data_IF_661747626047
#
_entry.id   IF_661747626047
#
_cell.length_a   1.000
_cell.length_b   1.000
_cell.length_c   1.000
_cell.angle_alpha   90.00
_cell.angle_beta   90.00
_cell.angle_gamma   90.00
#
_symmetry.space_group_name_H-M   'P 1'
#
loop_
_entity.id
_entity.type
_entity.pdbx_description
1 polymer ?
#
# COMPACT_ATOMS: atom_id res chain seq x y z
N UNK A 1 61.12 5.26 39.17
CA UNK A 1 60.24 5.31 38.24
C UNK A 1 60.53 3.89 37.74
N UNK A 2 58.61 3.20 38.00
CA UNK A 2 58.00 2.21 37.13
C UNK A 2 56.63 2.15 38.06
N UNK A 3 55.83 1.94 37.19
CA UNK A 3 54.41 1.80 37.14
C UNK A 3 53.40 0.76 37.47
N UNK A 4 52.61 0.62 38.19
CA UNK A 4 51.49 -0.08 38.29
C UNK A 4 51.44 -1.99 37.73
N UNK A 5 51.13 -2.44 39.06
CA UNK A 5 49.73 -3.44 38.50
C UNK A 5 48.61 -3.26 39.56
N UNK A 6 47.99 -2.89 38.88
CA UNK A 6 46.37 -2.68 40.02
C UNK A 6 45.75 -4.01 38.70
N UNK A 7 45.32 -5.22 39.37
CA UNK A 7 44.51 -5.93 39.19
C UNK A 7 42.89 -5.70 38.62
N UNK A 8 42.60 -6.07 37.29
CA UNK A 8 41.66 -6.56 35.95
C UNK A 8 40.39 -6.61 37.17
N UNK A 9 39.59 -5.59 36.92
CA UNK A 9 37.90 -6.06 37.48
C UNK A 9 37.43 -7.09 36.59
N UNK A 10 36.43 -8.03 36.92
CA UNK A 10 35.99 -8.47 35.90
C UNK A 10 34.55 -7.78 35.58
N UNK A 11 34.52 -7.63 34.08
CA UNK A 11 33.60 -7.16 33.23
C UNK A 11 32.64 -8.37 33.04
N UNK A 12 31.46 -8.25 33.88
CA UNK A 12 30.09 -8.98 33.59
C UNK A 12 29.68 -9.05 31.96
N UNK A 13 29.77 -9.67 31.21
CA UNK A 13 28.90 -9.82 29.93
C UNK A 13 27.43 -8.88 29.88
N UNK A 14 27.43 -7.45 29.98
CA UNK A 14 25.99 -7.17 29.84
C UNK A 14 25.53 -7.80 28.55
N UNK A 15 24.36 -8.33 28.41
CA UNK A 15 23.28 -8.48 27.14
C UNK A 15 23.22 -7.23 26.80
N UNK A 16 23.49 -6.66 25.39
CA UNK A 16 23.31 -5.65 24.45
C UNK A 16 21.90 -5.80 24.22
N UNK A 17 21.43 -4.99 24.91
CA UNK A 17 19.81 -4.20 24.21
C UNK A 17 19.73 -4.87 23.07
N UNK A 18 18.30 -5.82 22.45
CA UNK A 18 18.08 -5.67 20.90
C UNK A 18 17.68 -4.43 20.56
N UNK A 19 18.20 -3.40 19.67
CA UNK A 19 17.49 -2.19 19.36
C UNK A 19 16.15 -2.70 18.87
N UNK A 20 15.30 -2.59 19.52
CA UNK A 20 14.21 -2.03 19.02
C UNK A 20 13.78 -0.74 18.87
N UNK A 21 13.33 -0.45 17.39
CA UNK A 21 13.20 0.91 16.99
C UNK A 21 11.96 2.03 17.26
N UNK A 22 11.83 2.20 18.15
CA UNK A 22 10.97 2.93 19.06
C UNK A 22 10.67 4.36 18.12
N UNK A 23 9.66 4.56 17.86
CA UNK A 23 9.47 6.10 16.97
C UNK A 23 8.82 6.58 18.12
N UNK A 24 9.25 7.50 18.72
CA UNK A 24 8.87 8.34 19.76
C UNK A 24 9.51 9.14 20.24
N UNK A 25 9.71 10.22 21.25
CA UNK A 25 10.63 11.05 21.77
C UNK A 25 10.92 9.89 23.10
N UNK A 26 12.04 10.03 23.37
CA UNK A 26 12.54 9.32 24.73
C UNK A 26 12.62 10.11 25.22
N UNK A 27 11.64 10.58 26.46
CA UNK A 27 11.42 11.11 27.61
C UNK A 27 11.06 10.33 28.71
N UNK A 28 12.19 10.44 30.49
CA UNK A 28 11.30 9.34 31.16
C UNK A 28 10.04 9.45 31.52
N UNK A 29 9.19 9.43 31.29
CA UNK A 29 8.20 8.75 31.89
C UNK A 29 7.67 7.73 31.30
N UNK A 30 8.54 6.65 32.06
CA UNK A 30 7.34 5.05 32.36
C UNK A 30 6.00 4.98 32.68
N UNK A 31 5.56 5.92 33.20
CA UNK A 31 4.34 5.30 33.79
C UNK A 31 2.92 5.56 32.98
N UNK A 32 2.81 6.14 31.66
CA UNK A 32 2.10 6.32 30.41
C UNK A 32 2.14 6.06 29.65
N UNK A 33 2.85 5.18 28.76
CA UNK A 33 2.89 4.66 27.49
C UNK A 33 2.58 3.77 27.13
N UNK A 34 1.88 4.27 25.46
CA UNK A 34 0.92 3.64 25.02
C UNK A 34 1.84 2.67 24.10
N UNK A 35 2.09 1.30 23.93
CA UNK A 35 2.91 0.94 22.75
C UNK A 35 1.71 0.17 22.18
N UNK A 36 1.35 0.87 20.60
CA UNK A 36 0.30 0.18 20.02
C UNK A 36 1.36 -0.89 18.95
N UNK A 37 1.58 -2.31 18.47
CA UNK A 37 2.05 -3.12 17.46
C UNK A 37 1.23 -2.85 16.50
N UNK A 38 1.76 -1.84 15.34
CA UNK A 38 0.65 -1.85 14.57
C UNK A 38 0.65 -2.95 12.89
N UNK A 39 1.58 -4.31 13.66
CA UNK A 39 1.73 -5.01 12.81
C UNK A 39 0.77 -6.17 12.98
N UNK A 40 -0.06 -5.92 14.11
CA UNK A 40 -1.70 -6.72 14.11
C UNK A 40 -2.40 -6.41 13.78
N UNK A 41 -2.90 -4.77 14.24
CA UNK A 41 -3.62 -3.87 13.04
C UNK A 41 -3.53 -4.45 11.67
N UNK A 42 -2.30 -4.35 11.03
CA UNK A 42 -2.14 -4.74 9.38
C UNK A 42 -2.33 -5.83 9.01
N UNK A 43 -1.71 -6.78 10.14
CA UNK A 43 -2.38 -8.55 9.27
C UNK A 43 -3.95 -8.41 9.70
N UNK A 44 -4.55 -8.07 10.74
CA UNK A 44 -6.29 -7.96 10.37
C UNK A 44 -6.91 -7.33 9.71
N UNK A 45 -6.38 -6.43 9.12
CA UNK A 45 -6.89 -5.72 7.71
C UNK A 45 -6.69 -6.55 6.17
N UNK A 46 -5.15 -7.24 6.16
CA UNK A 46 -4.47 -8.02 5.33
C UNK A 46 -5.51 -9.06 5.27
N UNK A 47 -6.05 -9.94 6.71
CA UNK A 47 -6.91 -11.18 6.84
C UNK A 47 -8.01 -10.90 6.33
N UNK A 48 -8.57 -9.82 6.51
CA UNK A 48 -10.18 -9.16 6.18
C UNK A 48 -10.43 -9.12 4.65
N UNK A 49 -9.11 -8.56 4.43
CA UNK A 49 -8.98 -8.29 2.46
C UNK A 49 -8.99 -9.30 1.83
N UNK A 50 -8.14 -10.43 2.28
CA UNK A 50 -7.72 -11.92 1.60
C UNK A 50 -8.59 -12.56 2.10
N UNK A 51 -9.60 -12.27 3.29
CA UNK A 51 -10.51 -13.47 3.36
C UNK A 51 -12.17 -12.47 2.38
N UNK A 52 -12.60 -11.28 2.02
CA UNK A 52 -13.04 -10.90 0.75
C UNK A 52 -13.07 -11.04 -0.44
N UNK A 53 -11.55 -11.49 -0.43
CA UNK A 53 -11.58 -11.69 -2.05
C UNK A 53 -11.24 -13.08 -2.26
N UNK A 54 -11.34 -14.32 -1.26
CA UNK A 54 -11.33 -15.25 -1.54
C UNK A 54 -13.14 -15.79 -1.70
N UNK A 55 -13.80 -14.79 -0.59
CA UNK A 55 -15.34 -15.14 -0.95
C UNK A 55 -15.72 -14.65 -2.17
N UNK A 56 -15.38 -13.22 -2.41
CA UNK A 56 -15.39 -12.70 -4.01
C UNK A 56 -15.22 -14.11 -5.30
N UNK A 57 -14.17 -14.99 -4.71
CA UNK A 57 -13.53 -16.29 -5.68
C UNK A 57 -14.56 -16.83 -5.67
N UNK A 58 -14.90 -17.37 -4.48
CA UNK A 58 -16.14 -18.67 -4.34
C UNK A 58 -17.49 -18.69 -4.91
N UNK A 59 -18.12 -17.21 -4.21
CA UNK A 59 -19.24 -16.86 -4.73
C UNK A 59 -19.39 -16.79 -6.96
N UNK A 60 -18.57 -16.21 -7.02
CA UNK A 60 -18.26 -16.91 -8.80
C UNK A 60 -18.53 -17.82 -9.04
N UNK A 61 -17.84 -18.96 -8.49
CA UNK A 61 -18.31 -20.77 -8.56
C UNK A 61 -19.70 -21.20 -8.69
N UNK A 62 -20.18 -20.42 -7.66
CA UNK A 62 -21.83 -20.83 -7.69
C UNK A 62 -22.62 -20.43 -8.22
N UNK A 63 -22.04 -19.19 -9.14
CA UNK A 63 -23.28 -18.71 -10.17
C UNK A 63 -22.90 -18.75 -11.37
N UNK A 64 -22.40 -20.29 -11.95
CA UNK A 64 -22.28 -20.23 -13.36
C UNK A 64 -24.08 -20.65 -14.18
N UNK A 65 -24.48 -20.80 -13.47
CA UNK A 65 -26.04 -20.97 -13.78
C UNK A 65 -27.09 -20.49 -14.38
N UNK A 66 -27.41 -19.17 -14.88
CA UNK A 66 -28.16 -18.37 -15.20
C UNK A 66 -27.88 -17.37 -16.13
N UNK A 67 -26.98 -17.64 -17.50
CA UNK A 67 -26.85 -17.39 -18.57
C UNK A 67 -28.67 -17.89 -19.55
N UNK A 68 -29.32 -16.85 -19.42
CA UNK A 68 -30.47 -17.20 -20.54
C UNK A 68 -29.78 -16.83 -21.58
N UNK A 69 -29.62 -17.84 -22.51
CA UNK A 69 -29.20 -18.08 -24.19
C UNK A 69 -30.84 -17.69 -24.47
N UNK A 70 -31.10 -16.44 -24.91
CA UNK A 70 -32.32 -17.07 -25.97
C UNK A 70 -31.88 -17.42 -27.61
N UNK A 71 -31.75 -18.62 -27.47
CA UNK A 71 -31.28 -19.41 -28.47
C UNK A 71 -32.18 -19.15 -30.14
N UNK A 72 -32.73 -18.42 -30.23
CA UNK A 72 -33.96 -17.76 -31.18
C UNK A 72 -33.10 -16.69 -32.23
N UNK A 73 -32.23 -15.39 -31.40
CA UNK A 73 -32.29 -14.66 -32.26
C UNK A 73 -30.41 -14.52 -32.74
N UNK A 74 -30.50 -14.44 -33.70
CA UNK A 74 -28.58 -14.64 -34.71
C UNK A 74 -28.27 -13.78 -33.68
N UNK A 75 -28.52 -12.35 -32.84
CA UNK A 75 -27.54 -11.79 -31.71
C UNK A 75 -28.14 -12.54 -30.31
N UNK A 76 -26.79 -12.91 -29.67
CA UNK A 76 -27.28 -13.35 -28.87
C UNK A 76 -27.28 -12.49 -27.48
N UNK A 77 -28.28 -11.72 -27.61
CA UNK A 77 -28.56 -10.67 -26.52
C UNK A 77 -28.94 -11.57 -24.96
N UNK A 78 -27.80 -10.32 -24.16
CA UNK A 78 -27.91 -11.11 -22.89
C UNK A 78 -28.07 -9.87 -21.94
N UNK A 79 -28.90 -10.44 -20.90
CA UNK A 79 -29.42 -9.89 -19.49
C UNK A 79 -28.95 -9.54 -18.58
N UNK A 80 -28.03 -8.41 -18.16
CA UNK A 80 -27.76 -8.57 -16.97
C UNK A 80 -28.14 -7.86 -15.99
N UNK A 81 -28.10 -8.45 -15.00
CA UNK A 81 -28.59 -7.90 -13.53
C UNK A 81 -26.54 -7.37 -12.38
N UNK A 82 -27.32 -5.71 -12.41
CA UNK A 82 -26.26 -5.40 -11.41
C UNK A 82 -27.16 -4.59 -9.96
N UNK A 83 -27.30 -5.33 -9.11
CA UNK A 83 -28.34 -4.92 -8.21
C UNK A 83 -29.55 -4.68 -8.51
N UNK A 84 -29.76 -3.09 -9.05
CA UNK A 84 -31.17 -3.06 -9.11
C UNK A 84 -30.88 -2.55 -10.43
N UNK A 85 -29.94 -2.59 -10.88
CA UNK A 85 -30.07 -2.03 -12.33
C UNK A 85 -29.86 -3.35 -13.53
N UNK A 86 -30.61 -3.09 -14.21
CA UNK A 86 -30.36 -3.99 -15.65
C UNK A 86 -30.41 -3.49 -16.60
N UNK A 87 -29.21 -4.00 -17.53
CA UNK A 87 -28.92 -3.85 -19.10
C UNK A 87 -28.73 -4.53 -19.71
N UNK A 88 -29.38 -4.49 -21.06
CA UNK A 88 -29.15 -5.28 -21.93
C UNK A 88 -27.82 -5.64 -22.91
N UNK A 89 -26.97 -6.60 -23.01
CA UNK A 89 -25.84 -6.30 -24.05
C UNK A 89 -25.69 -7.65 -24.67
N UNK A 90 -25.36 -6.57 -25.98
CA UNK A 90 -25.42 -7.17 -27.19
C UNK A 90 -23.83 -8.39 -27.34
N UNK A 91 -23.63 -9.17 -27.32
CA UNK A 91 -22.37 -10.13 -27.67
C UNK A 91 -21.43 -9.94 -28.83
N UNK A 92 -20.86 -9.31 -28.58
CA UNK A 92 -19.48 -9.08 -30.37
C UNK A 92 -19.01 -10.49 -30.11
N UNK A 93 -18.24 -10.66 -29.07
CA UNK A 93 -17.85 -12.19 -28.87
C UNK A 93 -18.63 -13.39 -28.37
N UNK A 94 -18.85 -14.32 -28.33
CA UNK A 94 -19.53 -15.49 -28.02
C UNK A 94 -18.91 -16.45 -27.32
N UNK A 95 -18.90 -16.68 -26.21
CA UNK A 95 -18.49 -17.72 -25.08
C UNK A 95 -18.26 -19.67 -25.82
N UNK A 96 -16.97 -19.14 -26.00
CA UNK A 96 -16.38 -20.63 -26.53
C UNK A 96 -16.12 -21.93 -25.61
N UNK A 97 -16.46 -22.90 -25.78
CA UNK A 97 -16.02 -23.96 -24.78
C UNK A 97 -14.80 -23.97 -23.97
N UNK A 98 -14.22 -24.38 -22.97
CA UNK A 98 -12.56 -23.64 -22.58
C UNK A 98 -12.14 -22.82 -22.28
N UNK A 99 -12.84 -21.58 -22.54
CA UNK A 99 -12.11 -20.29 -21.73
C UNK A 99 -12.47 -20.37 -20.49
N UNK A 100 -11.90 -19.64 -19.38
CA UNK A 100 -10.98 -19.31 -18.48
C UNK A 100 -11.77 -18.17 -17.55
N UNK A 101 -12.31 -17.96 -16.34
CA UNK A 101 -12.68 -16.86 -15.46
C UNK A 101 -11.98 -15.86 -15.36
N UNK A 102 -12.29 -14.56 -16.11
CA UNK A 102 -11.47 -13.28 -16.14
C UNK A 102 -11.88 -12.80 -14.70
N UNK A 103 -11.02 -12.82 -13.66
CA UNK A 103 -11.24 -12.01 -12.13
C UNK A 103 -11.50 -10.28 -12.27
N UNK A 104 -11.17 -9.61 -13.13
CA UNK A 104 -11.84 -8.24 -13.51
C UNK A 104 -13.05 -8.25 -14.03
N UNK A 105 -13.15 -9.07 -15.16
CA UNK A 105 -14.84 -9.25 -15.83
C UNK A 105 -15.06 -9.28 -14.84
N UNK A 106 -15.61 -10.66 -14.16
CA UNK A 106 -16.13 -10.81 -12.97
C UNK A 106 -16.68 -9.83 -11.87
N UNK A 107 -15.85 -9.20 -11.39
CA UNK A 107 -16.30 -7.98 -10.70
C UNK A 107 -16.97 -6.51 -11.67
N UNK A 108 -17.09 -7.24 -12.58
CA UNK A 108 -17.75 -5.62 -13.22
C UNK A 108 -19.53 -6.42 -13.48
N UNK A 109 -19.40 -7.86 -13.70
CA UNK A 109 -20.61 -8.62 -14.27
C UNK A 109 -21.37 -8.34 -12.84
N UNK A 110 -20.67 -9.26 -11.70
CA UNK A 110 -21.40 -9.49 -10.45
C UNK A 110 -21.00 -8.75 -9.24
N UNK A 111 -22.91 -8.17 -8.97
CA UNK A 111 -22.91 -7.01 -7.88
C UNK A 111 -22.29 -7.37 -6.36
N UNK A 112 -22.41 -8.73 -6.46
CA UNK A 112 -21.68 -8.99 -5.08
C UNK A 112 -20.08 -9.30 -4.68
N UNK A 113 -19.46 -9.82 -6.45
CA UNK A 113 -18.17 -9.86 -6.45
C UNK A 113 -17.41 -8.16 -6.36
N UNK A 114 -18.32 -7.56 -7.02
CA UNK A 114 -17.50 -6.26 -7.05
C UNK A 114 -17.67 -5.55 -5.57
N UNK A 115 -18.79 -5.74 -4.89
CA UNK A 115 -18.55 -5.01 -3.65
C UNK A 115 -17.99 -5.61 -2.74
N UNK A 116 -17.55 -7.07 -2.99
CA UNK A 116 -16.40 -7.42 -1.65
C UNK A 116 -14.97 -7.24 -2.24
N UNK A 117 -15.02 -7.10 -3.73
CA UNK A 117 -13.49 -6.13 -4.16
C UNK A 117 -13.12 -4.97 -3.89
N UNK A 118 -14.39 -4.12 -3.64
CA UNK A 118 -14.25 -2.51 -3.39
C UNK A 118 -13.80 -2.56 -1.94
N UNK A 119 -14.35 -3.28 -1.30
CA UNK A 119 -14.32 -3.40 0.02
C UNK A 119 -13.15 -3.78 0.84
N UNK A 120 -12.35 -5.08 0.06
CA UNK A 120 -11.15 -5.63 0.01
C UNK A 120 -10.06 -4.68 -0.62
N UNK A 121 -10.10 -3.79 -1.56
CA UNK A 121 -9.19 -2.99 -1.87
C UNK A 121 -9.11 -1.66 -1.22
N UNK A 122 -10.27 -1.43 -0.65
CA UNK A 122 -10.33 0.15 0.20
C UNK A 122 -10.21 0.00 1.68
N UNK A 123 -10.28 -1.27 2.17
CA UNK A 123 -10.34 -1.64 3.83
C UNK A 123 -8.91 -1.27 4.20
N UNK A 124 -7.69 -1.65 3.51
CA UNK A 124 -6.40 -1.45 3.45
C UNK A 124 -5.66 0.04 3.16
N UNK A 125 -6.30 0.48 2.27
CA UNK A 125 -5.92 1.35 1.57
C UNK A 125 -5.23 2.65 3.07
N UNK A 126 -6.20 3.30 3.97
CA UNK A 126 -5.47 4.28 4.58
C UNK A 126 -4.24 4.04 5.67
N UNK A 127 -3.98 2.46 6.14
CA UNK A 127 -2.67 1.84 6.44
C UNK A 127 -1.74 1.65 5.20
N UNK A 128 -1.94 1.53 3.84
CA UNK A 128 -1.01 1.56 2.85
C UNK A 128 -0.22 2.93 3.15
N UNK A 129 -1.21 4.24 2.90
CA UNK A 129 -0.88 5.61 3.17
C UNK A 129 -0.19 5.39 3.85
N UNK A 130 -0.35 5.36 5.40
CA UNK A 130 0.25 5.18 6.44
C UNK A 130 1.82 4.92 6.68
N UNK A 131 1.82 3.32 5.97
CA UNK A 131 3.03 3.19 5.77
C UNK A 131 4.22 3.16 4.60
N UNK A 132 3.45 4.28 3.92
CA UNK A 132 4.25 4.66 2.62
C UNK A 132 5.06 5.85 3.51
N UNK A 133 4.46 6.85 4.58
CA UNK A 133 4.59 7.66 5.01
C UNK A 133 5.99 7.18 6.11
N UNK A 134 5.76 6.12 6.56
CA UNK A 134 6.33 5.75 7.71
C UNK A 134 7.75 5.43 7.30
N UNK A 135 7.75 4.33 5.79
CA UNK A 135 8.92 4.19 5.35
C UNK A 135 9.80 4.93 5.02
N UNK A 136 9.05 6.23 4.39
CA UNK A 136 9.69 7.07 4.02
C UNK A 136 10.80 7.64 4.69
N UNK A 137 10.47 7.81 6.04
CA UNK A 137 11.25 8.34 7.51
C UNK A 137 11.93 7.73 8.02
N UNK A 138 11.49 6.08 7.60
CA UNK A 138 12.90 5.33 8.10
C UNK A 138 13.95 5.20 6.91
N UNK A 139 13.77 5.12 5.68
CA UNK A 139 14.62 4.89 5.06
C UNK A 139 15.72 6.48 5.04
N UNK A 140 15.16 7.64 5.59
CA UNK A 140 15.89 8.60 5.82
C UNK A 140 16.57 8.46 7.10
N UNK A 141 16.65 7.66 7.75
CA UNK A 141 17.81 7.58 9.18
C UNK A 141 18.71 6.92 9.19
N UNK A 142 19.15 6.42 7.76
CA UNK A 142 20.25 5.63 7.05
C UNK A 142 21.47 6.41 6.73
N UNK A 143 22.73 6.27 7.69
CA UNK A 143 23.72 7.36 7.12
C UNK A 143 24.79 7.16 6.01
N UNK A 144 24.89 7.96 5.26
CA UNK A 144 25.37 7.90 4.34
C UNK A 144 26.81 8.73 4.20
N UNK A 145 28.05 8.07 3.51
CA UNK A 145 29.45 8.71 3.79
C UNK A 145 29.40 9.93 2.89
N UNK A 146 28.81 9.78 1.55
CA UNK A 146 28.84 10.42 0.30
C UNK A 146 27.49 11.23 0.19
N UNK A 147 27.52 12.88 0.22
CA UNK A 147 26.14 13.64 0.51
C UNK A 147 25.95 13.92 -0.94
N UNK A 148 26.35 13.38 -1.87
CA UNK A 148 25.58 13.48 -3.65
C UNK A 148 24.59 12.35 -3.64
N UNK A 149 25.51 10.92 -2.76
CA UNK A 149 24.59 10.18 -2.57
C UNK A 149 23.21 9.82 -1.89
N UNK A 150 23.60 10.72 -0.87
CA UNK A 150 22.64 10.93 0.01
C UNK A 150 21.42 11.58 -0.40
N UNK A 151 21.99 12.93 -1.05
CA UNK A 151 20.76 13.61 -1.33
C UNK A 151 20.08 12.92 -2.90
N UNK A 152 20.38 12.34 -3.86
CA UNK A 152 19.86 11.59 -4.88
C UNK A 152 18.78 10.38 -4.04
N UNK A 153 19.38 9.94 -2.58
CA UNK A 153 18.75 8.90 -2.19
C UNK A 153 17.26 9.64 -1.41
N UNK A 154 17.30 10.88 -1.19
CA UNK A 154 16.24 11.41 -0.27
C UNK A 154 15.52 11.71 -1.30
N UNK A 155 15.89 12.36 -2.72
CA UNK A 155 14.81 12.49 -3.68
C UNK A 155 14.32 10.79 -4.01
N UNK A 156 14.96 10.29 -4.25
CA UNK A 156 14.33 8.87 -4.58
C UNK A 156 13.34 8.58 -3.95
N UNK A 157 13.41 8.53 -2.45
CA UNK A 157 12.74 8.14 -1.04
C UNK A 157 11.23 8.88 -1.56
N UNK A 158 11.65 10.46 -1.57
CA UNK A 158 9.77 11.06 -1.81
C UNK A 158 9.30 10.48 -3.39
N UNK A 159 10.09 10.51 -3.97
CA UNK A 159 9.33 10.00 -5.59
C UNK A 159 8.69 8.23 -5.23
N UNK A 160 9.39 7.38 -4.46
CA UNK A 160 8.90 6.23 -4.32
C UNK A 160 7.15 6.94 -3.27
N UNK A 161 7.31 7.19 -2.52
CA UNK A 161 6.28 8.29 -1.34
C UNK A 161 5.03 8.24 -2.24
N UNK A 162 5.08 9.70 -3.25
CA UNK A 162 4.69 9.73 -4.10
C UNK A 162 3.62 8.80 -4.98
N UNK A 163 4.78 8.14 -5.66
CA UNK A 163 4.48 6.49 -6.54
C UNK A 163 3.39 5.59 -6.14
N UNK A 164 3.48 5.49 -4.52
CA UNK A 164 2.82 4.80 -3.69
C UNK A 164 1.86 4.97 -3.83
N UNK A 165 1.45 6.71 -3.52
CA UNK A 165 -0.13 7.62 -3.31
C UNK A 165 -0.66 7.66 -4.62
N UNK A 166 -0.13 7.68 -5.37
CA UNK A 166 -0.50 7.52 -6.85
C UNK A 166 -1.14 6.59 -7.32
N UNK A 167 -0.47 5.59 -6.66
CA UNK A 167 -0.54 3.78 -6.71
C UNK A 167 -1.88 3.57 -5.94
N UNK A 168 -2.16 3.69 -5.25
CA UNK A 168 -3.37 3.64 -4.32
C UNK A 168 -4.67 4.19 -4.43
N UNK A 169 -4.03 5.50 -4.57
CA UNK A 169 -5.50 6.50 -5.50
C UNK A 169 -6.09 6.16 -6.82
N UNK A 170 -5.03 5.74 -7.63
CA UNK A 170 -5.27 5.34 -8.95
C UNK A 170 -6.75 3.97 -8.78
N UNK A 171 -5.82 2.38 -7.64
CA UNK A 171 -6.35 1.67 -7.42
C UNK A 171 -8.01 2.20 -7.08
N UNK A 172 -7.71 2.64 -5.86
CA UNK A 172 -9.20 3.03 -5.35
C UNK A 172 -10.71 3.89 -6.64
N UNK A 173 -9.46 4.74 -7.50
CA UNK A 173 -10.76 5.38 -8.41
C UNK A 173 -11.35 3.83 -9.63
N UNK A 174 -10.32 3.19 -9.92
CA UNK A 174 -11.00 1.91 -11.15
C UNK A 174 -11.20 1.29 -10.02
N UNK A 175 -11.26 1.04 -8.91
CA UNK A 175 -12.35 -0.35 -8.10
C UNK A 175 -13.26 0.22 -8.01
N UNK A 176 -13.69 1.64 -7.58
CA UNK A 176 -14.80 1.67 -7.15
C UNK A 176 -15.45 2.08 -8.64
N UNK A 177 -14.80 2.23 -9.42
CA UNK A 177 -15.50 2.75 -10.50
C UNK A 177 -16.05 1.31 -11.78
N UNK A 178 -17.24 1.33 -11.67
CA UNK A 178 -17.73 -0.08 -12.78
C UNK A 178 -17.53 0.49 -14.25
N UNK A 179 -17.44 -0.37 -15.28
CA UNK A 179 -17.43 0.35 -16.73
C UNK A 179 -18.83 0.49 -17.09
N UNK A 180 -19.45 -0.22 -16.43
CA UNK A 180 -21.08 0.24 -17.37
C UNK A 180 -21.73 0.89 -17.00
N UNK A 181 -21.37 0.83 -15.44
CA UNK A 181 -22.52 1.66 -14.55
C UNK A 181 -22.42 3.08 -14.06
N UNK A 182 -21.32 3.36 -14.23
CA UNK A 182 -20.40 4.77 -13.71
C UNK A 182 -19.56 5.23 -14.86
N UNK A 183 -17.87 5.80 -14.95
CA UNK A 183 -18.05 6.71 -16.07
C UNK A 183 -16.64 5.80 -16.40
N UNK A 184 -16.76 5.25 -17.63
CA UNK A 184 -15.75 4.25 -18.49
C UNK A 184 -14.20 5.10 -18.88
N UNK A 185 -14.27 6.14 -18.67
CA UNK A 185 -13.22 7.26 -18.89
C UNK A 185 -12.44 7.17 -17.65
N UNK A 186 -13.01 8.02 -16.63
CA UNK A 186 -12.34 7.97 -15.20
C UNK A 186 -11.82 6.24 -14.76
N UNK A 187 -12.60 5.22 -15.28
CA UNK A 187 -11.82 3.86 -14.82
C UNK A 187 -10.79 3.53 -16.16
N UNK A 188 -10.53 3.83 -17.20
CA UNK A 188 -9.59 3.80 -17.73
C UNK A 188 -8.45 5.01 -17.24
N UNK A 189 -8.69 5.91 -17.46
CA UNK A 189 -7.39 6.56 -16.87
C UNK A 189 -7.27 6.24 -15.00
N UNK A 190 -7.83 5.80 -14.45
CA UNK A 190 -7.44 5.12 -12.65
C UNK A 190 -6.72 3.97 -13.30
N UNK A 191 -7.17 2.82 -14.03
CA UNK A 191 -5.85 1.86 -14.26
C UNK A 191 -5.08 1.71 -15.13
N UNK A 192 -5.45 2.80 -16.34
CA UNK A 192 -3.31 2.91 -16.96
C UNK A 192 -2.70 3.70 -15.85
N UNK A 193 -2.87 4.39 -14.79
CA UNK A 193 -2.51 5.49 -13.71
C UNK A 193 -1.63 4.34 -12.84
N UNK A 194 -2.93 3.12 -12.70
CA UNK A 194 -2.26 2.55 -11.55
C UNK A 194 -1.27 1.53 -12.31
N UNK A 195 -1.42 0.76 -13.37
CA UNK A 195 -0.47 0.01 -14.05
C UNK A 195 1.42 0.78 -14.03
N UNK A 196 1.26 1.77 -14.57
CA UNK A 196 2.49 2.72 -14.79
C UNK A 196 2.70 3.14 -13.42
N UNK A 197 2.13 3.44 -12.14
CA UNK A 197 2.56 4.08 -10.88
C UNK A 197 3.16 2.55 -9.96
N UNK A 198 2.48 1.58 -10.17
CA UNK A 198 2.57 0.44 -9.62
C UNK A 198 3.98 -0.69 -10.21
N UNK A 199 4.22 -0.39 -11.35
CA UNK A 199 5.75 -0.56 -11.86
C UNK A 199 6.56 0.41 -10.80
N UNK A 200 6.60 1.27 -11.76
CA UNK A 200 7.77 1.90 -11.28
C UNK A 200 7.98 1.83 -9.26
N UNK A 201 6.75 1.71 -8.60
CA UNK A 201 6.93 1.63 -7.14
C UNK A 201 7.30 0.76 -6.64
N UNK A 202 6.85 -0.82 -7.15
CA UNK A 202 7.56 -1.91 -7.01
C UNK A 202 9.13 -1.96 -7.42
N UNK A 203 9.45 -1.51 -8.59
CA UNK A 203 10.70 -1.62 -9.07
C UNK A 203 11.53 -0.83 -7.86
N UNK A 204 11.34 0.74 -8.02
CA UNK A 204 12.16 1.69 -7.22
C UNK A 204 12.22 0.94 -6.04
N UNK A 205 10.73 0.29 -5.28
CA UNK A 205 10.92 -0.07 -3.92
C UNK A 205 11.82 -1.34 -3.43
N UNK A 206 11.98 -2.05 -4.53
CA UNK A 206 12.99 -3.31 -4.60
C UNK A 206 14.30 -2.89 -4.41
N UNK A 207 14.82 -1.63 -5.27
CA UNK A 207 15.57 -0.88 -5.31
C UNK A 207 16.76 -0.71 -4.38
N UNK A 208 15.49 0.16 -3.54
CA UNK A 208 15.99 0.91 -2.56
C UNK A 208 16.06 0.19 -1.35
N UNK A 209 14.96 -0.83 -0.98
CA UNK A 209 15.41 -2.16 0.11
C UNK A 209 16.51 -2.68 -0.34
N UNK A 210 16.99 -3.58 -1.28
CA UNK A 210 18.57 -3.87 -1.42
C UNK A 210 19.75 -3.07 -1.24
N UNK A 211 19.79 -1.94 -1.51
CA UNK A 211 20.93 -0.76 -0.77
C UNK A 211 20.56 -0.87 0.41
N UNK A 212 19.12 -0.92 1.07
CA UNK A 212 19.40 -0.66 2.61
C UNK A 212 19.50 -1.35 3.62
N UNK A 213 19.57 -3.01 3.07
CA UNK A 213 19.75 -4.22 3.88
C UNK A 213 21.48 -4.78 3.35
N UNK A 214 22.11 -4.19 2.69
CA UNK A 214 23.74 -4.28 2.36
C UNK A 214 24.33 -4.74 3.60
N UNK A 215 24.68 -4.04 4.89
CA UNK A 215 25.19 -4.01 5.78
C UNK A 215 24.81 -5.31 7.25
N UNK A 216 23.23 -4.59 7.33
CA UNK A 216 22.53 -6.07 8.50
C UNK A 216 21.56 -6.52 8.18
N UNK A 217 21.98 -7.61 6.95
CA UNK A 217 20.93 -8.65 6.54
C UNK A 217 20.62 -10.13 7.61
N UNK A 218 18.97 -9.81 8.31
CA UNK A 218 18.50 -10.86 8.85
C UNK A 218 18.21 -11.84 7.43
N UNK A 219 17.78 -13.74 8.18
CA UNK A 219 17.23 -13.84 6.97
C UNK A 219 15.83 -13.90 6.40
N UNK A 220 14.88 -12.89 7.40
CA UNK A 220 13.86 -12.68 6.63
C UNK A 220 13.73 -11.01 6.12
N UNK A 221 14.64 -9.99 5.90
CA UNK A 221 15.18 -9.71 5.14
C UNK A 221 15.38 -9.93 3.95
N UNK A 222 16.15 -10.85 3.59
CA UNK A 222 16.86 -11.37 2.46
C UNK A 222 15.29 -12.49 1.60
N UNK A 223 14.85 -12.90 2.39
CA UNK A 223 13.27 -13.33 1.96
C UNK A 223 12.25 -12.13 1.65
N UNK A 224 12.45 -11.64 2.29
CA UNK A 224 11.10 -10.27 2.24
C UNK A 224 11.68 -9.58 0.60
N UNK A 225 13.11 -9.63 0.25
CA UNK A 225 13.87 -8.43 -1.00
C UNK A 225 13.82 -10.05 -2.40
N UNK A 226 13.90 -11.54 -2.16
CA UNK A 226 14.03 -12.14 -2.42
C UNK A 226 12.33 -12.04 -3.40
N UNK A 227 11.56 -12.46 -2.34
CA UNK A 227 10.23 -12.36 -2.94
C UNK A 227 9.79 -11.14 -3.78
N UNK A 228 10.19 -10.15 -3.41
CA UNK A 228 9.60 -9.11 -3.93
C UNK A 228 10.38 -8.70 -5.29
N UNK A 229 11.66 -9.04 -5.42
CA UNK A 229 12.24 -9.47 -6.88
C UNK A 229 11.74 -10.39 -7.74
N UNK A 230 11.43 -11.10 -6.93
CA UNK A 230 10.31 -12.21 -7.92
C UNK A 230 8.91 -11.81 -8.63
N UNK A 231 8.73 -11.27 -7.40
CA UNK A 231 7.15 -10.41 -8.09
C UNK A 231 7.04 -9.48 -8.81
N UNK A 232 8.14 -8.49 -8.86
CA UNK A 232 8.15 -7.45 -9.20
C UNK A 232 8.72 -7.72 -10.86
N UNK A 233 9.42 -8.56 -11.27
CA UNK A 233 9.82 -9.51 -12.30
C UNK A 233 8.75 -9.97 -12.95
N UNK A 234 7.93 -11.10 -12.64
CA UNK A 234 6.54 -11.54 -12.74
C UNK A 234 5.64 -10.72 -13.12
N UNK A 235 5.52 -9.72 -12.26
CA UNK A 235 4.56 -8.30 -12.89
C UNK A 235 4.83 -7.70 -14.00
N UNK A 236 5.89 -6.84 -14.08
CA UNK A 236 6.37 -6.51 -15.03
C UNK A 236 6.60 -7.10 -16.45
N UNK A 237 6.90 -8.61 -16.52
CA UNK A 237 6.60 -8.84 -18.12
C UNK A 237 5.50 -9.25 -18.53
N UNK A 238 4.49 -9.56 -17.18
CA UNK A 238 2.53 -9.57 -17.52
C UNK A 238 1.65 -8.34 -17.75
N UNK A 239 2.33 -7.67 -17.01
CA UNK A 239 1.86 -6.13 -17.05
C UNK A 239 1.26 -5.76 -18.36
N UNK A 240 2.14 -5.82 -19.32
CA UNK A 240 1.66 -5.36 -20.63
C UNK A 240 0.62 -6.01 -21.23
N UNK A 241 0.73 -7.40 -21.60
CA UNK A 241 -0.17 -8.00 -22.27
C UNK A 241 -1.50 -8.17 -21.23
N UNK A 242 -1.95 -8.20 -19.87
CA UNK A 242 -2.89 -7.64 -19.43
C UNK A 242 -3.15 -6.09 -19.45
N UNK A 243 -2.48 -5.11 -19.78
CA UNK A 243 -3.19 -3.93 -19.92
C UNK A 243 -3.64 -4.22 -21.24
N UNK A 244 -3.07 -4.64 -22.20
CA UNK A 244 -4.01 -4.73 -23.28
C UNK A 244 -5.28 -5.36 -23.39
N UNK A 245 -5.16 -6.32 -22.98
CA UNK A 245 -6.45 -7.34 -23.23
C UNK A 245 -7.53 -6.30 -22.15
N UNK A 246 -7.03 -6.37 -21.11
CA UNK A 246 -8.26 -5.58 -20.28
C UNK A 246 -8.61 -4.12 -20.71
N UNK A 247 -7.64 -3.18 -21.66
CA UNK A 247 -7.73 -2.17 -22.27
C UNK A 247 -9.01 -2.43 -23.11
N UNK A 248 -8.40 -3.49 -23.94
CA UNK A 248 -9.57 -3.78 -25.36
C UNK A 248 -11.01 -4.26 -24.42
N UNK A 249 -10.88 -4.49 -23.03
CA UNK A 249 -12.52 -5.13 -22.60
C UNK A 249 -13.32 -3.90 -22.03
N UNK A 250 -11.82 -3.03 -22.19
CA UNK A 250 -12.45 -1.52 -21.41
C UNK A 250 -13.51 -0.54 -22.37
N UNK A 251 -12.73 -0.83 -23.42
CA UNK A 251 -13.38 0.00 -24.67
C UNK A 251 -14.49 -0.89 -25.44
N UNK A 252 -14.38 -2.09 -25.40
CA UNK A 252 -15.96 -3.10 -26.08
C UNK A 252 -15.87 -4.21 -24.97
N UNK A 253 -16.73 -4.00 -23.90
CA UNK A 253 -17.23 -4.75 -22.46
C UNK A 253 -18.24 -5.82 -23.03
N UNK A 254 -17.60 -7.42 -23.09
CA UNK A 254 -18.24 -8.16 -23.54
C UNK A 254 -19.56 -8.63 -22.21
N UNK A 255 -20.61 -9.26 -22.82
CA UNK A 255 -21.38 -9.51 -21.83
C UNK A 255 -21.67 -10.73 -21.06
N UNK A 256 -20.31 -11.41 -21.59
CA UNK A 256 -19.62 -12.93 -20.00
C UNK A 256 -18.25 -12.54 -19.57
N UNK A 257 -17.73 -12.89 -18.29
CA UNK A 257 -16.52 -13.06 -17.74
C UNK A 257 -15.71 -13.43 -18.24
N UNK A 258 -15.77 -14.69 -19.15
CA UNK A 258 -14.78 -15.62 -19.64
C UNK A 258 -13.73 -14.85 -20.49
N UNK A 259 -12.49 -15.62 -20.92
CA UNK A 259 -11.83 -15.14 -21.63
C UNK A 259 -10.85 -15.95 -22.27
N UNK A 260 -10.03 -16.02 -22.90
CA UNK A 260 -8.87 -17.05 -23.70
C UNK A 260 -8.19 -17.71 -22.71
N UNK A 261 -7.34 -18.91 -21.95
CA UNK A 261 -6.96 -19.03 -21.36
C UNK A 261 -5.40 -18.05 -21.44
N UNK A 262 -4.69 -17.42 -22.18
CA UNK A 262 -3.55 -17.02 -22.16
C UNK A 262 -3.66 -15.72 -21.25
N UNK A 263 -4.95 -15.11 -21.81
CA UNK A 263 -5.62 -13.95 -20.73
C UNK A 263 -5.94 -13.94 -19.63
N UNK A 264 -6.41 -15.07 -19.16
CA UNK A 264 -6.76 -15.12 -17.62
C UNK A 264 -5.26 -15.40 -17.11
N UNK A 265 -4.71 -16.28 -17.51
CA UNK A 265 -3.34 -16.86 -16.91
C UNK A 265 -1.99 -15.58 -16.47
N UNK A 266 -2.27 -14.81 -17.95
CA UNK A 266 -1.90 -13.22 -17.64
C UNK A 266 -2.19 -12.53 -16.29
N UNK A 267 -3.36 -12.38 -16.63
CA UNK A 267 -3.98 -11.66 -15.74
C UNK A 267 -4.37 -12.23 -13.96
N UNK A 268 -3.97 -13.55 -13.52
CA UNK A 268 -3.63 -14.53 -12.25
C UNK A 268 -2.34 -13.82 -12.13
N UNK A 269 -1.27 -13.83 -12.53
CA UNK A 269 -0.11 -13.69 -12.49
C UNK A 269 0.48 -12.43 -12.30
N UNK A 270 -0.28 -11.67 -12.79
CA UNK A 270 -0.28 -9.88 -12.34
C UNK A 270 -0.92 -10.07 -11.15
N UNK A 271 -2.20 -10.21 -10.81
CA UNK A 271 -2.23 -10.52 -9.40
C UNK A 271 -1.78 -10.84 -8.50
N UNK A 272 -1.92 -11.99 -8.56
CA UNK A 272 -0.69 -12.64 -7.31
C UNK A 272 0.60 -12.20 -7.09
N UNK A 273 1.38 -11.45 -8.38
CA UNK A 273 2.48 -11.13 -7.51
C UNK A 273 2.88 -9.81 -7.41
N UNK A 274 1.60 -9.07 -7.84
CA UNK A 274 1.13 -8.10 -6.88
C UNK A 274 0.82 -8.00 -5.71
N UNK A 275 0.13 -8.95 -5.18
CA UNK A 275 -0.81 -9.36 -3.99
C UNK A 275 0.89 -9.65 -2.95
N UNK A 276 1.36 -10.63 -3.46
CA UNK A 276 2.97 -11.18 -2.69
C UNK A 276 3.71 -10.39 -2.67
N UNK A 277 3.61 -8.95 -3.20
CA UNK A 277 4.50 -7.72 -3.32
C UNK A 277 4.09 -6.91 -2.47
N UNK A 278 3.40 -7.14 -2.29
CA UNK A 278 2.46 -5.88 -0.83
C UNK A 278 2.37 -6.79 0.07
N UNK A 279 2.03 -7.96 0.42
CA UNK A 279 2.17 -9.13 1.87
C UNK A 279 3.86 -8.53 2.12
N UNK A 280 4.79 -8.82 1.43
CA UNK A 280 6.10 -8.80 1.70
C UNK A 280 6.44 -6.90 3.02
N UNK A 281 5.25 -6.02 3.16
CA UNK A 281 5.69 -5.14 3.46
C UNK A 281 5.45 -5.31 5.01
N UNK A 282 4.45 -6.78 5.53
CA UNK A 282 4.18 -6.57 6.21
C UNK A 282 5.56 -7.00 7.79
N UNK A 283 6.08 -7.80 6.65
CA UNK A 283 7.58 -8.00 7.02
C UNK A 283 9.10 -6.77 7.05
N UNK A 284 8.89 -6.36 6.39
CA UNK A 284 9.69 -4.87 6.41
C UNK A 284 9.37 -3.68 7.79
N UNK A 285 7.81 -3.99 8.48
CA UNK A 285 7.01 -3.00 9.02
C UNK A 285 7.08 -3.61 10.93
N UNK A 286 7.52 -4.65 10.37
CA UNK A 286 7.33 -5.86 11.69
C UNK A 286 7.93 -5.35 13.12
N UNK A 287 8.97 -4.30 13.17
CA UNK A 287 9.83 -3.75 14.39
C UNK A 287 9.25 -2.18 14.41
N UNK A 288 8.12 -1.75 13.73
CA UNK A 288 7.37 -0.89 14.21
C UNK A 288 6.27 -0.60 14.61
N UNK A 289 6.39 0.65 16.06
CA UNK A 289 5.71 0.72 17.03
C UNK A 289 4.97 1.84 17.12
N UNK A 290 3.67 1.79 17.12
CA UNK A 290 3.25 3.38 17.56
C UNK A 290 3.32 3.60 19.16
N UNK A 291 3.86 4.99 19.08
CA UNK A 291 4.11 5.38 20.52
C UNK A 291 3.02 6.38 20.65
N UNK A 292 1.76 6.46 21.44
CA UNK A 292 1.12 7.41 21.52
C UNK A 292 1.28 8.27 23.33
N UNK A 293 1.63 9.15 23.52
CA UNK A 293 1.82 9.67 24.96
C UNK A 293 0.52 10.74 25.49
N UNK A 294 0.02 10.70 25.87
CA UNK A 294 -1.03 11.55 26.57
C UNK A 294 -0.76 12.89 26.88
N UNK A 295 -1.50 13.70 26.35
CA UNK A 295 -1.69 15.62 26.17
C UNK A 295 -0.93 16.38 27.51
N UNK A 296 -1.60 15.68 28.65
CA UNK A 296 -1.10 16.12 29.92
C UNK A 296 0.31 16.06 30.01
N UNK A 297 1.63 15.82 29.22
CA UNK A 297 2.76 15.70 29.47
C UNK A 297 3.23 16.44 28.48
N UNK A 298 2.45 17.06 27.23
CA UNK A 298 3.44 17.76 25.94
C UNK A 298 3.36 19.34 26.41
N UNK A 299 1.89 19.78 27.09
CA UNK A 299 2.38 21.33 27.57
C UNK A 299 3.78 21.92 28.50
N UNK A 300 4.16 20.80 29.46
CA UNK A 300 4.78 20.94 30.28
C UNK A 300 6.40 20.68 29.06
N UNK A 301 6.78 20.17 28.26
CA UNK A 301 7.88 20.19 26.94
C UNK A 301 7.93 20.72 26.34
N UNK A 302 6.73 21.86 25.94
CA UNK A 302 7.08 23.11 25.08
C UNK A 302 7.85 24.12 26.04
N UNK A 303 7.88 24.02 27.09
CA UNK A 303 7.78 25.25 28.33
C UNK A 303 9.24 25.15 29.00
N UNK A 304 9.63 23.48 28.66
CA UNK A 304 10.68 23.56 29.05
C UNK A 304 12.08 23.76 27.74
N UNK A 305 11.39 23.31 26.48
CA UNK A 305 12.67 23.42 25.68
C UNK A 305 12.68 25.05 25.16
N UNK A 306 11.77 26.10 25.48
CA UNK A 306 11.91 27.28 25.27
C UNK A 306 12.81 28.04 26.13
N UNK A 307 13.40 27.43 27.30
CA UNK A 307 14.30 27.34 28.36
C UNK A 307 15.89 27.29 28.07
N UNK A 308 16.31 26.07 27.21
CA UNK A 308 17.03 25.34 27.14
C UNK A 308 17.85 25.89 25.76
N UNK A 309 17.09 26.66 24.98
CA UNK A 309 18.22 26.66 23.61
C UNK A 309 18.94 27.95 23.65
N UNK A 310 20.90 27.44 24.05
CA UNK A 310 21.81 28.81 23.77
C UNK A 310 21.63 28.84 22.33
N UNK A 311 21.57 29.32 21.14
CA UNK A 311 21.92 29.68 20.01
C UNK A 311 23.61 29.15 19.65
N UNK A 312 22.85 28.02 19.10
CA UNK A 312 23.47 27.27 18.01
C UNK A 312 23.75 25.99 17.42
N UNK A 313 22.42 25.73 17.31
CA UNK A 313 21.92 24.55 16.56
C UNK A 313 20.52 24.47 15.94
N UNK A 314 20.34 25.38 14.79
CA UNK A 314 19.26 25.11 13.95
C UNK A 314 19.67 23.42 13.08
N UNK A 315 18.44 22.86 12.97
CA UNK A 315 16.93 22.88 11.97
C UNK A 315 16.28 22.22 12.61
N UNK A 316 14.67 22.96 13.46
CA UNK A 316 14.11 21.99 13.63
C UNK A 316 12.48 22.08 12.35
N UNK A 317 11.92 21.65 11.45
CA UNK A 317 10.73 21.52 11.15
C UNK A 317 9.83 21.20 11.87
N UNK A 318 9.05 22.97 12.26
CA UNK A 318 7.91 22.96 12.80
C UNK A 318 7.03 22.87 12.21
N UNK A 319 5.92 22.01 11.83
CA UNK A 319 4.73 22.52 11.26
C UNK A 319 4.12 23.22 12.81
N UNK A 320 4.00 24.61 12.41
CA UNK A 320 3.37 25.63 13.13
C UNK A 320 1.56 25.11 13.22
N UNK A 321 0.90 24.75 14.30
CA UNK A 321 -0.30 24.55 14.48
C UNK A 321 -1.19 26.07 14.11
N UNK A 322 -1.65 26.38 13.17
CA UNK A 322 -2.74 27.00 12.70
C UNK A 322 -2.92 28.16 13.89
N UNK A 323 -2.93 29.51 13.95
CA UNK A 323 -2.84 30.22 14.65
C UNK A 323 -3.73 30.32 16.00
N UNK A 324 -3.25 30.73 17.29
CA UNK A 324 -4.04 31.19 18.33
C UNK A 324 -4.86 32.06 18.38
N UNK A 325 -6.24 31.62 18.94
CA UNK A 325 -7.57 32.69 18.91
C UNK A 325 -7.04 34.00 19.68
N UNK A 326 -6.14 34.09 20.26
CA UNK A 326 -5.53 35.45 21.08
C UNK A 326 -5.11 36.14 20.46
N UNK A 327 -4.63 35.84 18.95
CA UNK A 327 -3.96 37.49 18.29
C UNK A 327 -5.51 38.16 17.38
N UNK A 328 -6.41 37.27 17.54
CA UNK A 328 -7.93 38.38 16.78
C UNK A 328 -8.31 39.09 17.43
N UNK A 329 -8.10 39.23 19.26
CA UNK A 329 -8.85 40.12 19.94
C UNK A 329 -8.09 41.08 20.52
N UNK A 330 -6.88 41.28 20.54
CA UNK A 330 -6.34 42.18 20.26
C UNK A 330 -5.52 43.15 19.07
N UNK A 331 -6.11 43.01 18.52
CA UNK A 331 -6.36 43.57 17.00
C UNK A 331 -8.00 44.26 17.11
N UNK A 332 -8.89 43.79 17.52
CA UNK A 332 -10.39 44.07 17.84
C UNK A 332 -10.23 45.54 19.01
N UNK A 333 -9.28 45.73 19.82
CA UNK A 333 -9.12 46.65 20.91
C UNK A 333 -8.50 48.06 20.29
N UNK A 334 -7.49 47.77 19.01
CA UNK A 334 -6.52 49.02 18.33
C UNK A 334 -7.39 49.58 16.93
N UNK A 335 -8.37 48.97 16.83
CA UNK A 335 -9.24 49.51 15.71
C UNK A 335 -11.15 50.28 16.04
#
# INVERSE_FOLDING_TARGET
>A
MKCNKVAHCNTSKEDKPKHELIIGIQVDYDDMRFDFNILWLLGFCTVVSLFLMTVALILFDQQETNYFMFNNTGAKEFWLHYGVKSVFCVETFPYTPGMWPSFMRQVEHQYTVNMCYRAAVLIPMPFRIYIAFIMCTLLLKSKWNNALLWKGYCLGNNIINFMAVIEILSQAIFSVNSLRFDNSTLYRYGFTAFVISSTIYMWMRTLFNLQLFRDKRRDYDTLSLLIKTICAAIYTTNISDFYHYHLKFILEPTCHPYVHKEEAFQEYLVILSYLFFHLTILIDVRNVRLVCYPTSSSEKREIIRSKSITPDQDISFSVKPFADKNEFEEKRQKA
#
